data_IF_782058773311
#
_entry.id   IF_782058773311
#
_cell.length_a   1.000
_cell.length_b   1.000
_cell.length_c   1.000
_cell.angle_alpha   90.00
_cell.angle_beta   90.00
_cell.angle_gamma   90.00
#
_symmetry.space_group_name_H-M   'P 1'
#
loop_
_entity.id
_entity.type
_entity.pdbx_description
1 polymer ?
#
# COMPACT_ATOMS: atom_id res chain seq x y z
N UNK A 1 -4.16 10.87 -3.23
CA UNK A 1 -4.14 10.54 -1.81
C UNK A 1 -4.93 11.24 -0.64
N UNK A 2 -5.07 12.41 -0.26
CA UNK A 2 -5.96 12.42 0.66
C UNK A 2 -7.16 11.78 0.40
N UNK A 3 -7.98 11.92 -1.05
CA UNK A 3 -9.13 11.41 -1.07
C UNK A 3 -9.27 9.70 -1.32
N UNK A 4 -8.39 9.29 -1.70
CA UNK A 4 -8.09 7.74 -1.36
C UNK A 4 -8.41 7.17 -0.62
N UNK A 5 -7.68 8.02 0.69
CA UNK A 5 -7.02 7.78 2.38
C UNK A 5 -8.71 8.05 3.12
N UNK A 6 -9.67 8.84 2.12
CA UNK A 6 -11.07 9.37 2.14
C UNK A 6 -10.94 10.56 3.34
N UNK A 7 -9.60 11.29 3.47
CA UNK A 7 -9.40 12.11 4.74
C UNK A 7 -10.41 13.64 3.46
N UNK A 8 -10.74 14.15 4.24
CA UNK A 8 -10.99 15.81 4.27
C UNK A 8 -9.82 16.97 4.25
N UNK A 9 -9.09 16.64 5.16
CA UNK A 9 -7.49 17.40 5.75
C UNK A 9 -6.56 16.57 6.18
N UNK A 10 -5.34 17.28 6.18
CA UNK A 10 -4.62 16.44 6.17
C UNK A 10 -4.47 16.19 7.92
N UNK A 11 -4.01 15.02 8.67
CA UNK A 11 -4.37 14.65 9.76
C UNK A 11 -3.32 15.83 10.77
N UNK A 12 -3.74 16.55 11.83
CA UNK A 12 -3.06 17.86 11.94
C UNK A 12 -2.48 17.06 13.37
N UNK A 13 -1.19 15.96 12.74
CA UNK A 13 -0.33 15.21 13.70
C UNK A 13 1.24 15.62 13.91
N UNK A 14 1.79 16.14 14.88
CA UNK A 14 2.92 16.45 15.49
C UNK A 14 3.98 14.90 15.22
N UNK A 15 4.94 15.72 14.79
CA UNK A 15 6.02 14.31 14.86
C UNK A 15 6.23 13.28 15.80
N UNK A 16 6.38 14.51 17.30
CA UNK A 16 6.46 13.78 18.79
C UNK A 16 5.28 13.29 18.95
N UNK A 17 3.80 13.43 19.13
CA UNK A 17 2.50 12.95 19.11
C UNK A 17 2.61 11.75 18.16
N UNK A 18 3.01 11.47 17.02
CA UNK A 18 3.44 10.21 16.25
C UNK A 18 4.16 9.27 16.71
N UNK A 19 5.44 9.67 17.87
CA UNK A 19 6.28 9.09 18.39
C UNK A 19 5.37 8.68 19.78
N UNK A 20 4.85 8.96 20.63
CA UNK A 20 4.21 8.47 21.53
C UNK A 20 2.96 7.98 21.38
N UNK A 21 2.45 7.80 20.57
CA UNK A 21 1.02 7.46 19.73
C UNK A 21 1.34 5.71 18.84
N UNK A 22 2.43 5.66 18.60
CA UNK A 22 3.18 4.58 17.62
C UNK A 22 3.27 2.79 18.54
N UNK A 23 2.67 2.32 18.87
CA UNK A 23 2.78 1.48 19.28
C UNK A 23 4.36 0.81 19.03
N UNK A 24 5.30 0.23 19.69
CA UNK A 24 6.59 -0.42 19.97
C UNK A 24 5.75 -2.09 19.59
N UNK A 25 5.53 -2.31 18.72
CA UNK A 25 4.44 -3.75 18.50
C UNK A 25 5.68 -4.09 17.16
N UNK A 26 5.81 -5.67 17.83
CA UNK A 26 6.68 -6.10 16.08
C UNK A 26 6.03 -6.11 14.87
N UNK A 27 4.35 -6.40 15.14
CA UNK A 27 3.56 -6.41 13.49
C UNK A 27 3.64 -5.36 13.03
N UNK A 28 3.73 -3.98 13.52
CA UNK A 28 4.07 -2.75 13.08
C UNK A 28 5.59 -2.35 12.50
N UNK A 29 6.51 -3.35 13.01
CA UNK A 29 8.23 -2.92 12.55
C UNK A 29 8.05 -3.72 11.60
N UNK A 30 7.80 -5.28 11.40
CA UNK A 30 7.75 -5.88 10.08
C UNK A 30 6.79 -4.81 9.13
N UNK A 31 5.86 -4.08 9.35
CA UNK A 31 5.44 -3.80 8.24
C UNK A 31 6.05 -2.26 7.58
N UNK A 32 6.41 -1.90 8.90
CA UNK A 32 7.46 -0.38 8.02
C UNK A 32 8.91 -1.32 7.40
N UNK A 33 9.40 -2.38 7.73
CA UNK A 33 10.47 -2.91 7.32
C UNK A 33 10.11 -3.46 5.54
N UNK A 34 8.70 -3.96 5.39
CA UNK A 34 8.33 -4.62 3.94
C UNK A 34 8.54 -3.07 3.24
N UNK A 35 7.70 -2.01 3.96
CA UNK A 35 8.19 -0.47 2.89
C UNK A 35 8.94 -0.09 2.44
N UNK A 36 10.21 -0.52 3.43
CA UNK A 36 11.72 -0.11 3.67
C UNK A 36 12.74 -0.93 2.46
N UNK A 37 11.83 -2.46 2.24
CA UNK A 37 12.56 -3.25 1.77
C UNK A 37 12.01 -2.98 -0.27
N UNK A 38 10.66 -2.93 -0.31
CA UNK A 38 10.03 -2.18 -1.33
C UNK A 38 10.07 -1.16 -1.84
N UNK A 39 10.91 -0.35 -1.33
CA UNK A 39 11.55 0.99 -2.29
C UNK A 39 10.93 1.70 -2.74
N UNK A 40 9.96 2.54 -1.90
CA UNK A 40 8.48 3.14 -1.94
C UNK A 40 8.26 3.19 -3.27
N UNK A 41 6.85 2.56 -3.18
CA UNK A 41 6.21 2.72 -4.43
C UNK A 41 7.05 2.99 -6.08
N UNK A 42 7.18 1.69 -6.82
CA UNK A 42 7.63 2.34 -7.69
C UNK A 42 6.65 2.82 -8.67
N UNK A 43 7.16 3.93 -9.32
CA UNK A 43 5.91 4.60 -9.92
C UNK A 43 5.74 4.08 -11.37
N UNK A 44 5.69 2.82 -11.72
CA UNK A 44 5.68 2.51 -12.92
C UNK A 44 4.05 1.15 -13.01
N UNK A 45 3.52 1.32 -12.52
CA UNK A 45 2.08 0.67 -12.99
C UNK A 45 1.05 1.54 -13.50
N UNK A 46 1.70 1.81 -14.75
CA UNK A 46 0.98 3.18 -16.20
C UNK A 46 1.08 2.02 -16.94
N UNK A 47 1.21 0.45 -17.30
CA UNK A 47 1.95 0.07 -18.64
C UNK A 47 0.91 -1.37 -17.97
N UNK A 48 0.17 -1.44 -19.18
CA UNK A 48 -0.14 -3.07 -19.39
C UNK A 48 -1.65 -3.52 -19.63
N UNK A 49 -2.51 -2.74 -19.71
CA UNK A 49 -3.85 -3.54 -20.33
C UNK A 49 -3.42 -4.88 -20.70
N UNK A 50 -4.76 -5.99 -21.04
CA UNK A 50 -4.84 -6.95 -21.73
C UNK A 50 -4.25 -8.40 -21.54
N UNK A 51 -4.88 -8.96 -20.49
CA UNK A 51 -4.91 -10.68 -19.97
C UNK A 51 -6.28 -10.87 -20.53
N UNK A 52 -6.58 -11.24 -21.76
CA UNK A 52 -7.12 -11.99 -22.50
C UNK A 52 -7.33 -13.38 -22.02
N UNK A 53 -8.38 -13.96 -21.41
CA UNK A 53 -8.08 -15.41 -20.76
C UNK A 53 -8.83 -16.20 -22.03
N UNK A 54 -8.05 -17.13 -22.61
CA UNK A 54 -8.59 -18.06 -23.30
C UNK A 54 -8.94 -19.51 -22.69
N UNK A 55 -10.71 -19.78 -22.41
CA UNK A 55 -10.84 -20.91 -22.25
C UNK A 55 -11.03 -22.06 -22.89
N UNK A 56 -10.46 -23.09 -22.70
CA UNK A 56 -10.57 -24.16 -23.63
C UNK A 56 -11.30 -25.08 -23.11
N UNK A 57 -12.40 -25.75 -23.28
CA UNK A 57 -13.32 -26.34 -22.92
C UNK A 57 -13.10 -27.73 -23.45
N UNK A 58 -13.07 -29.10 -22.88
CA UNK A 58 -12.45 -30.05 -23.46
C UNK A 58 -13.89 -30.74 -23.64
N UNK A 59 -14.30 -31.54 -24.87
CA UNK A 59 -15.12 -32.19 -25.60
C UNK A 59 -15.27 -33.70 -25.01
N UNK A 60 -16.39 -34.26 -24.55
CA UNK A 60 -16.68 -35.96 -24.30
C UNK A 60 -16.94 -36.46 -25.90
#
# INVERSE_FOLDING_TARGET
ILSILRLEQAPNISRDTVKLLLPKAPPLQELLDQYDQNGGISEDEEQGGNSETIITMATE
#
